data_IF_278931816800
#
_entry.id   IF_278931816800
#
_cell.length_a   1.000
_cell.length_b   1.000
_cell.length_c   1.000
_cell.angle_alpha   90.00
_cell.angle_beta   90.00
_cell.angle_gamma   90.00
#
_symmetry.space_group_name_H-M   'P 1'
#
loop_
_entity.id
_entity.type
_entity.pdbx_description
1 polymer ?
#
# COMPACT_ATOMS: atom_id res chain seq x y z
N UNK A 1 11.60 1.09 -18.32
CA UNK A 1 10.07 0.71 -18.25
C UNK A 1 9.44 1.65 -17.29
N UNK A 2 8.29 2.54 -18.11
CA UNK A 2 7.54 3.73 -17.20
C UNK A 2 6.48 2.85 -16.88
N UNK A 3 6.27 2.29 -15.49
CA UNK A 3 5.51 1.84 -14.70
C UNK A 3 4.83 2.88 -14.50
N UNK A 4 3.63 3.15 -15.21
CA UNK A 4 2.30 3.90 -13.93
C UNK A 4 1.43 2.78 -13.09
N UNK A 5 2.14 2.76 -11.84
CA UNK A 5 1.92 2.05 -10.93
C UNK A 5 0.87 2.99 -10.14
N UNK A 6 -0.31 2.43 -9.53
CA UNK A 6 -0.86 4.15 -8.90
C UNK A 6 -0.88 3.75 -8.29
N UNK A 7 -1.53 4.47 -7.27
CA UNK A 7 -2.15 4.89 -5.72
C UNK A 7 -2.00 4.23 -4.97
N UNK A 8 -3.48 2.74 -4.95
CA UNK A 8 -3.25 1.30 -4.19
C UNK A 8 -2.35 0.67 -4.58
N UNK A 9 -2.63 0.46 -5.98
CA UNK A 9 -1.68 -0.93 -6.32
C UNK A 9 -0.30 -0.77 -5.65
N UNK A 10 0.35 0.56 -5.92
CA UNK A 10 1.66 0.57 -5.33
C UNK A 10 2.01 0.06 -3.61
N UNK A 11 0.73 0.90 -3.09
CA UNK A 11 0.65 0.68 -1.78
C UNK A 11 0.49 -0.45 -0.82
N UNK A 12 -0.43 -1.57 -1.83
CA UNK A 12 -0.53 -2.83 -1.60
C UNK A 12 0.37 -3.58 -1.80
N UNK A 13 1.10 -3.41 -3.26
CA UNK A 13 2.65 -4.19 -3.31
C UNK A 13 3.16 -4.08 -2.57
N UNK A 14 4.04 -3.26 -2.33
CA UNK A 14 5.04 -3.03 -0.91
C UNK A 14 4.61 -3.65 0.02
N UNK A 15 3.46 -3.92 0.39
CA UNK A 15 3.44 -4.94 1.77
C UNK A 15 3.41 -6.18 1.11
N UNK A 16 3.14 -6.87 -0.08
CA UNK A 16 2.72 -8.08 -0.02
C UNK A 16 4.06 -8.19 -0.85
N UNK A 17 5.05 -7.62 -1.87
CA UNK A 17 6.47 -7.63 -2.44
C UNK A 17 7.23 -8.62 -1.02
N UNK A 18 7.64 -8.43 -0.27
CA UNK A 18 8.47 -9.32 0.78
C UNK A 18 7.94 -11.36 1.13
N UNK A 19 6.71 -11.11 1.51
CA UNK A 19 5.82 -11.91 1.78
C UNK A 19 5.95 -13.35 0.18
N UNK A 20 5.97 -12.22 -1.15
CA UNK A 20 5.80 -12.98 -2.48
C UNK A 20 7.50 -13.70 -2.62
N UNK A 21 8.18 -12.39 -2.40
CA UNK A 21 9.70 -12.82 -2.94
C UNK A 21 10.39 -14.18 -1.86
N UNK A 22 9.71 -14.24 -0.51
CA UNK A 22 10.34 -15.54 0.36
C UNK A 22 9.29 -16.48 0.07
N UNK A 23 8.77 -16.42 -0.78
CA UNK A 23 7.36 -17.69 -1.29
C UNK A 23 6.34 -17.94 0.17
N UNK A 24 5.58 -17.39 0.56
CA UNK A 24 5.64 -17.28 2.55
C UNK A 24 4.23 -17.85 2.41
N UNK A 25 3.60 -17.02 1.38
CA UNK A 25 1.98 -16.82 1.38
C UNK A 25 1.43 -17.82 -0.19
N UNK A 26 0.02 -18.15 -0.02
CA UNK A 26 -0.48 -18.80 -0.73
C UNK A 26 -1.27 -17.62 -1.74
N UNK A 27 -0.23 -17.98 -3.15
CA UNK A 27 -0.60 -16.44 -4.24
C UNK A 27 -2.05 -16.56 -4.79
N UNK A 28 -2.59 -17.82 -4.76
CA UNK A 28 -3.96 -18.34 -5.24
C UNK A 28 -5.50 -17.48 -4.43
N UNK A 29 -4.89 -16.77 -3.12
CA UNK A 29 -5.94 -16.19 -2.19
C UNK A 29 -5.81 -15.17 -1.51
N UNK A 30 -5.11 -14.00 -2.52
CA UNK A 30 -4.59 -12.71 -2.33
C UNK A 30 -5.96 -11.72 -2.25
N UNK A 31 -6.67 -11.46 -1.33
CA UNK A 31 -8.05 -10.29 -0.88
C UNK A 31 -7.02 -8.91 -0.79
N UNK A 32 -7.14 -7.81 -1.33
CA UNK A 32 -6.82 -5.99 -1.15
C UNK A 32 -8.33 -5.81 -0.86
N UNK A 33 -8.45 -5.44 0.31
CA UNK A 33 -9.39 -4.63 1.05
C UNK A 33 -8.52 -3.29 1.11
N UNK A 34 -8.85 -1.97 0.06
CA UNK A 34 -8.14 -0.78 -0.11
C UNK A 34 -9.44 0.47 0.29
N UNK A 35 -9.12 0.85 1.21
CA UNK A 35 -10.03 2.53 1.72
C UNK A 35 -9.34 3.68 0.99
N UNK A 36 -9.71 4.56 0.52
CA UNK A 36 -9.26 5.50 -0.45
C UNK A 36 -9.96 7.02 0.07
N UNK A 37 -9.30 7.91 0.08
CA UNK A 37 -10.23 8.97 0.44
C UNK A 37 -10.29 10.13 -1.01
N UNK A 38 -11.27 11.04 -0.81
CA UNK A 38 -11.93 11.34 -2.26
C UNK A 38 -11.09 11.88 -3.20
N UNK A 39 -10.07 12.72 -2.66
CA UNK A 39 -9.21 13.41 -3.50
C UNK A 39 -8.27 12.03 -4.78
N UNK A 40 -8.60 10.82 -4.54
CA UNK A 40 -8.46 10.17 -5.65
C UNK A 40 -8.91 10.06 -6.45
N UNK A 41 -10.18 10.55 -6.48
CA UNK A 41 -11.02 10.40 -7.98
C UNK A 41 -10.82 11.61 -8.71
N UNK A 42 -9.56 12.42 -8.48
CA UNK A 42 -10.00 13.57 -9.62
C UNK A 42 -10.51 14.43 -9.53
N UNK A 43 -10.70 15.32 -10.27
CA UNK A 43 -11.39 16.30 -10.75
C UNK A 43 -12.85 16.61 -11.12
N UNK A 44 -13.38 15.60 -11.65
CA UNK A 44 -14.44 14.98 -12.30
C UNK A 44 -15.80 15.52 -11.24
N UNK A 45 -16.71 16.08 -11.70
CA UNK A 45 -18.24 16.87 -11.20
C UNK A 45 -18.82 15.64 -10.39
N UNK A 46 -18.97 14.19 -10.93
CA UNK A 46 -19.65 13.35 -10.44
C UNK A 46 -18.81 12.85 -9.40
N UNK A 47 -17.77 13.14 -9.08
CA UNK A 47 -16.78 13.14 -7.65
C UNK A 47 -16.22 13.57 -6.52
N UNK A 48 -16.91 14.48 -6.66
CA UNK A 48 -16.82 15.90 -5.38
C UNK A 48 -16.27 15.37 -5.07
N UNK A 49 -15.73 15.92 -3.79
CA UNK A 49 -16.10 15.64 -2.12
C UNK A 49 -17.15 15.81 -1.41
N UNK A 50 -18.15 16.46 -1.97
CA UNK A 50 -19.73 16.53 -1.22
C UNK A 50 -20.25 15.78 -1.29
N UNK A 51 -20.14 14.64 -2.52
CA UNK A 51 -20.39 13.64 -2.71
C UNK A 51 -20.08 12.29 -1.74
N UNK A 52 -18.73 12.68 -1.62
CA UNK A 52 -18.03 11.32 -0.31
C UNK A 52 -18.07 11.88 0.95
N UNK A 53 -18.44 12.66 1.37
CA UNK A 53 -18.65 13.54 2.43
C UNK A 53 -19.70 12.29 3.68
N UNK A 54 -19.15 11.97 4.62
CA UNK A 54 -19.72 11.00 5.39
C UNK A 54 -20.26 9.86 4.90
N UNK A 55 -19.40 9.28 3.92
CA UNK A 55 -19.71 8.28 3.52
C UNK A 55 -18.72 6.73 3.32
N UNK A 56 -18.94 5.62 3.19
CA UNK A 56 -17.82 4.62 3.34
C UNK A 56 -19.10 3.47 2.23
N UNK A 57 -18.52 3.76 1.38
CA UNK A 57 -18.88 2.75 -0.25
C UNK A 57 -17.90 2.33 -0.64
N UNK A 58 -18.83 0.99 -1.19
CA UNK A 58 -17.62 -0.08 -1.91
C UNK A 58 -17.99 0.34 -3.66
N UNK A 59 -17.12 0.51 -4.37
CA UNK A 59 -17.01 0.44 -5.62
C UNK A 59 -16.12 -0.04 -6.69
N UNK A 60 -16.74 -0.92 -7.56
CA UNK A 60 -15.93 -1.56 -8.25
C UNK A 60 -15.41 -2.90 -7.60
N UNK A 61 -16.19 -3.67 -6.89
CA UNK A 61 -16.12 -4.82 -6.08
C UNK A 61 -15.43 -6.09 -6.47
N UNK A 62 -15.68 -6.24 -7.80
CA UNK A 62 -14.93 -7.06 -8.23
C UNK A 62 -14.04 -7.00 -9.72
N UNK A 63 -13.57 -6.00 -10.30
CA UNK A 63 -13.39 -5.57 -11.95
C UNK A 63 -12.54 -4.29 -11.33
N UNK A 64 -11.82 -4.09 -10.32
CA UNK A 64 -11.01 -2.41 -10.65
C UNK A 64 -9.80 -2.78 -11.52
N UNK A 65 -9.76 -1.86 -12.03
CA UNK A 65 -8.37 -1.49 -13.03
C UNK A 65 -6.90 -2.03 -12.27
N UNK A 66 -6.74 -1.43 -10.84
CA UNK A 66 -5.74 -1.32 -10.39
C UNK A 66 -5.34 -2.86 -10.09
N UNK A 67 -6.20 -3.80 -9.89
CA UNK A 67 -6.17 -5.56 -9.98
C UNK A 67 -5.24 -6.11 -10.65
N UNK A 68 -5.49 -5.81 -12.00
CA UNK A 68 -4.16 -5.49 -13.69
C UNK A 68 -2.93 -5.81 -12.69
N UNK A 69 -2.84 -4.74 -12.50
CA UNK A 69 -1.84 -3.67 -12.18
C UNK A 69 -0.69 -4.13 -11.05
N UNK A 70 -1.51 -5.09 -9.89
CA UNK A 70 -1.14 -5.54 -9.09
C UNK A 70 -0.07 -6.70 -9.37
N UNK A 71 -1.59 -7.70 -10.22
CA UNK A 71 -1.32 -9.03 -10.87
C UNK A 71 -0.10 -8.94 -11.19
N UNK A 72 0.25 -7.97 -12.31
CA UNK A 72 1.56 -7.68 -12.89
C UNK A 72 2.56 -7.98 -12.69
N UNK A 73 3.00 -7.29 -11.41
CA UNK A 73 3.89 -6.63 -10.64
C UNK A 73 4.23 -7.82 -9.82
N UNK A 74 3.26 -8.49 -8.98
CA UNK A 74 3.09 -9.45 -8.18
C UNK A 74 4.39 -10.64 -8.47
N UNK A 75 3.12 -11.04 -10.09
CA UNK A 75 3.60 -12.15 -11.30
C UNK A 75 5.24 -12.00 -11.54
N UNK A 76 5.32 -10.99 -12.25
CA UNK A 76 7.20 -10.38 -12.33
C UNK A 76 8.02 -10.71 -10.72
N UNK A 77 7.27 -10.39 -9.86
CA UNK A 77 8.47 -10.77 -8.90
C UNK A 77 8.33 -12.44 -8.34
N UNK A 78 7.19 -13.08 -8.74
CA UNK A 78 7.13 -14.53 -8.16
C UNK A 78 7.79 -15.17 -9.51
N UNK A 79 8.25 -14.63 -10.74
CA UNK A 79 8.41 -15.54 -11.52
C UNK A 79 6.93 -16.52 -12.15
N UNK A 80 5.71 -16.26 -11.92
CA UNK A 80 4.47 -17.26 -11.88
C UNK A 80 3.10 -15.78 -12.02
N UNK A 81 2.18 -17.17 -12.13
CA UNK A 81 1.10 -15.73 -12.14
C UNK A 81 0.25 -15.76 -11.11
N UNK A 82 0.07 -14.57 -10.91
CA UNK A 82 -0.66 -14.36 -9.35
C UNK A 82 -2.04 -13.69 -9.51
N UNK A 83 -3.32 -13.96 -8.82
CA UNK A 83 -4.07 -13.66 -8.79
C UNK A 83 -4.86 -12.79 -7.29
N UNK A 84 -5.08 -11.57 -7.69
CA UNK A 84 -5.44 -10.71 -6.74
C UNK A 84 -7.49 -10.15 -6.83
N UNK A 85 -8.21 -10.96 -5.24
CA UNK A 85 -9.40 -10.17 -5.33
C UNK A 85 -9.38 -8.35 -4.78
N UNK A 86 -9.36 -7.53 -5.68
CA UNK A 86 -9.78 -6.39 -5.03
C UNK A 86 -11.03 -5.67 -4.78
N UNK A 87 -11.35 -5.30 -3.66
CA UNK A 87 -12.33 -4.36 -3.21
C UNK A 87 -12.44 -3.44 -2.52
N UNK A 88 -12.08 -2.16 -3.55
CA UNK A 88 -11.89 -0.66 -3.04
C UNK A 88 -13.15 -0.15 -2.13
N UNK A 89 -13.33 0.92 -1.39
CA UNK A 89 -14.02 1.79 -0.64
C UNK A 89 -13.75 3.06 -0.67
N UNK A 90 -14.44 3.67 -0.90
CA UNK A 90 -14.24 5.34 -0.75
C UNK A 90 -14.76 5.62 0.82
N UNK A 91 -14.35 6.15 1.21
CA UNK A 91 -14.01 6.94 2.50
C UNK A 91 -14.20 8.24 2.96
N UNK A 92 -14.67 8.79 4.26
CA UNK A 92 -14.82 10.24 4.60
C UNK A 92 -13.85 10.68 4.75
N UNK A 93 -12.50 10.52 4.08
CA UNK A 93 -11.17 11.68 4.13
C UNK A 93 -10.75 12.39 2.16
N UNK A 94 -10.55 13.43 2.96
CA UNK A 94 -9.89 14.10 1.73
C UNK A 94 -8.48 13.09 1.18
N UNK A 95 -7.63 13.16 1.62
CA UNK A 95 -6.39 12.13 1.11
C UNK A 95 -5.77 11.01 2.48
N UNK A 96 -5.37 10.56 1.37
CA UNK A 96 -4.57 8.96 2.25
C UNK A 96 -5.25 7.66 1.54
N UNK A 97 -4.43 6.40 1.88
CA UNK A 97 -5.27 5.06 1.52
C UNK A 97 -4.82 4.55 2.49
N UNK A 98 -5.26 3.50 2.80
CA UNK A 98 -5.11 2.09 3.81
C UNK A 98 -5.50 0.98 2.76
N UNK A 99 -4.33 0.02 2.60
CA UNK A 99 -4.51 -1.51 2.56
C UNK A 99 -4.77 -2.26 3.42
N UNK A 100 -5.60 -3.07 3.52
CA UNK A 100 -5.86 -4.42 4.09
C UNK A 100 -5.53 -5.72 3.39
N UNK A 101 -4.49 -6.28 3.38
CA UNK A 101 -3.93 -7.69 2.36
C UNK A 101 -3.96 -8.42 3.29
N UNK A 102 -5.30 -9.38 2.99
CA UNK A 102 -5.08 -10.54 3.43
C UNK A 102 -4.82 -11.76 2.90
N UNK A 103 -3.52 -12.37 3.05
CA UNK A 103 -3.45 -13.76 3.22
C UNK A 103 -2.97 -14.67 3.82
N UNK A 104 -2.51 -15.84 3.33
CA UNK A 104 -2.90 -17.39 4.28
C UNK A 104 -1.12 -17.64 3.89
N UNK A 105 -0.86 -18.20 4.84
CA UNK A 105 0.59 -18.60 5.27
C UNK A 105 0.55 -19.71 4.46
N UNK A 106 2.21 -20.17 3.89
CA UNK A 106 1.90 -21.78 3.43
C UNK A 106 3.36 -22.48 4.24
N UNK A 107 3.07 -21.88 5.08
CA UNK A 107 4.16 -23.06 6.27
C UNK A 107 3.90 -21.71 7.71
N UNK A 108 3.99 -22.48 8.54
CA UNK A 108 4.18 -21.94 10.08
C UNK A 108 5.41 -20.35 10.01
N UNK A 109 5.02 -19.86 10.51
CA UNK A 109 5.91 -17.88 10.63
C UNK A 109 5.81 -17.60 11.67
N UNK A 110 6.96 -16.91 12.87
CA UNK A 110 6.90 -16.13 13.65
C UNK A 110 6.99 -15.00 13.24
N UNK A 111 6.21 -13.81 14.46
CA UNK A 111 6.16 -12.57 13.99
C UNK A 111 7.89 -12.14 13.69
N UNK A 112 8.72 -12.48 14.58
CA UNK A 112 9.73 -12.32 14.24
C UNK A 112 10.78 -12.53 13.02
N UNK A 113 10.93 -13.68 12.34
CA UNK A 113 10.69 -13.93 11.10
C UNK A 113 10.33 -13.00 10.10
N UNK A 114 9.22 -12.82 9.99
CA UNK A 114 8.35 -11.82 9.42
C UNK A 114 9.09 -10.27 9.67
N UNK A 115 8.87 -9.79 10.66
CA UNK A 115 9.98 -8.40 10.61
C UNK A 115 11.31 -8.73 10.43
N UNK A 116 12.13 -9.73 10.16
CA UNK A 116 13.61 -10.15 9.34
C UNK A 116 13.20 -9.74 8.18
N UNK A 117 12.08 -10.07 7.59
CA UNK A 117 12.29 -10.43 6.14
C UNK A 117 11.47 -9.02 5.71
N UNK A 118 10.77 -7.98 6.20
CA UNK A 118 10.73 -6.74 6.38
C UNK A 118 11.53 -5.95 5.42
N UNK A 119 12.25 -6.33 7.10
CA UNK A 119 13.51 -5.30 7.05
C UNK A 119 14.81 -5.71 6.34
N UNK A 120 15.01 -6.59 5.81
CA UNK A 120 15.65 -7.00 4.65
C UNK A 120 15.48 -6.97 3.66
N UNK A 121 14.56 -6.07 3.05
CA UNK A 121 13.94 -5.66 1.61
C UNK A 121 13.61 -4.45 1.82
N UNK A 122 13.69 -3.58 3.47
CA UNK A 122 13.38 -2.11 2.97
C UNK A 122 14.24 -1.23 4.16
N UNK A 123 15.24 -1.90 4.74
CA UNK A 123 16.01 -1.25 5.56
C UNK A 123 16.69 0.07 4.68
N UNK A 124 17.04 -0.18 3.34
CA UNK A 124 17.84 0.93 2.58
C UNK A 124 16.94 1.73 1.97
N UNK A 125 15.43 2.07 1.88
CA UNK A 125 14.36 2.24 1.27
C UNK A 125 13.94 3.20 2.20
N UNK A 126 14.50 4.22 1.86
CA UNK A 126 14.07 5.95 2.65
C UNK A 126 12.75 6.32 2.63
N UNK A 127 11.67 5.78 1.75
CA UNK A 127 10.40 6.34 1.74
C UNK A 127 9.29 4.97 2.41
N UNK A 128 10.21 4.18 2.73
CA UNK A 128 9.29 2.63 3.57
C UNK A 128 9.64 3.14 5.07
N UNK A 129 8.98 3.06 5.62
CA UNK A 129 8.72 3.09 7.39
C UNK A 129 7.69 1.87 7.67
N UNK A 130 8.93 0.77 8.37
CA UNK A 130 8.20 -0.05 9.00
C UNK A 130 7.37 -0.28 10.76
N UNK A 131 6.32 0.21 10.57
CA UNK A 131 5.63 0.28 12.14
C UNK A 131 5.31 -1.04 12.57
N UNK A 132 5.90 -1.02 14.20
CA UNK A 132 6.00 -1.90 14.86
C UNK A 132 5.85 -1.59 16.40
N UNK A 133 5.14 -0.71 16.31
CA UNK A 133 5.02 -0.27 17.76
C UNK A 133 3.63 -1.56 18.70
N UNK A 134 4.11 -1.83 19.83
CA UNK A 134 3.32 -2.65 20.78
C UNK A 134 1.79 -2.24 20.78
N UNK A 135 1.79 -1.32 21.06
CA UNK A 135 0.53 -0.38 22.04
C UNK A 135 0.06 1.07 21.08
N UNK A 136 -0.93 1.70 21.15
CA UNK A 136 -1.26 2.79 21.02
C UNK A 136 -1.76 2.76 19.73
N UNK A 137 -2.21 4.45 19.55
CA UNK A 137 -2.36 4.97 17.88
C UNK A 137 -1.35 4.36 16.39
N UNK A 138 -0.28 4.53 17.18
CA UNK A 138 0.92 3.62 15.94
C UNK A 138 1.19 2.55 15.83
N UNK A 139 0.26 1.66 16.44
CA UNK A 139 0.41 0.19 16.55
C UNK A 139 0.50 -0.10 14.88
N UNK A 140 -0.64 0.33 14.00
CA UNK A 140 -0.45 0.13 12.35
C UNK A 140 -0.60 1.21 11.57
N UNK A 141 -0.02 1.23 10.48
CA UNK A 141 0.02 2.40 9.39
C UNK A 141 -1.84 2.74 9.40
N UNK A 142 -1.56 4.66 9.51
CA UNK A 142 -2.54 5.12 9.07
C UNK A 142 -2.15 6.36 8.55
N UNK A 143 -3.19 6.41 7.14
CA UNK A 143 -3.18 7.18 6.36
C UNK A 143 -3.01 8.61 6.63
N UNK A 144 -3.61 8.85 7.75
CA UNK A 144 -3.66 10.32 8.34
C UNK A 144 -2.02 10.90 9.22
N UNK A 145 -1.31 10.08 9.33
CA UNK A 145 0.68 9.99 9.73
C UNK A 145 0.95 9.96 8.20
N UNK A 146 0.42 10.63 7.05
CA UNK A 146 1.06 10.67 5.64
C UNK A 146 0.79 11.17 4.69
N UNK A 147 -0.31 12.27 5.30
CA UNK A 147 -0.67 13.59 4.39
C UNK A 147 1.02 14.26 4.16
N UNK A 148 0.87 14.52 2.50
CA UNK A 148 1.84 15.34 2.29
C UNK A 148 3.03 14.49 1.96
N UNK A 149 3.20 13.40 2.63
CA UNK A 149 4.56 12.96 2.36
C UNK A 149 4.59 11.93 1.25
N UNK A 150 6.01 11.66 0.99
CA UNK A 150 6.18 10.26 0.16
C UNK A 150 6.35 9.66 0.50
N UNK A 151 6.11 9.07 1.97
CA UNK A 151 6.27 8.00 3.03
C UNK A 151 5.33 7.15 2.49
N UNK A 152 5.75 5.73 2.65
CA UNK A 152 4.74 4.46 2.59
C UNK A 152 5.22 3.70 3.85
N UNK A 153 3.75 3.96 5.04
CA UNK A 153 3.93 3.27 6.41
C UNK A 153 3.53 0.74 5.72
N UNK A 154 4.03 0.59 6.77
CA UNK A 154 3.89 -1.05 6.50
C UNK A 154 4.12 -1.78 7.80
N UNK A 155 3.25 -2.31 8.16
CA UNK A 155 2.95 -3.37 9.31
C UNK A 155 2.11 -4.61 8.66
N UNK A 156 2.27 -5.26 10.12
CA UNK A 156 1.55 -6.49 9.31
C UNK A 156 0.76 -7.43 10.96
N UNK A 157 -0.51 -7.93 11.02
CA UNK A 157 -0.64 -8.87 12.48
C UNK A 157 -0.61 -10.10 11.82
N UNK A 158 -1.11 -11.23 12.98
CA UNK A 158 -0.94 -12.60 12.63
C UNK A 158 -2.03 -13.18 13.25
N UNK A 159 -3.12 -14.06 12.66
CA UNK A 159 -4.16 -14.34 13.17
C UNK A 159 -3.56 -15.51 12.48
N UNK A 160 -2.91 -16.53 13.97
CA UNK A 160 -2.60 -17.66 13.90
C UNK A 160 -3.65 -19.34 13.93
N UNK A 161 -4.77 -18.87 14.54
CA UNK A 161 -5.59 -19.54 14.55
C UNK A 161 -6.63 -20.16 13.10
N UNK A 162 -6.40 -19.06 12.27
CA UNK A 162 -6.82 -19.24 10.75
C UNK A 162 -5.79 -19.20 9.73
N UNK A 163 -4.47 -19.60 10.38
CA UNK A 163 -3.44 -19.41 9.23
C UNK A 163 -3.43 -18.29 8.23
N UNK A 164 -3.81 -16.87 8.86
CA UNK A 164 -3.42 -15.64 7.95
C UNK A 164 -2.68 -14.66 8.55
N UNK A 165 -2.09 -14.29 7.43
CA UNK A 165 -1.25 -13.04 8.00
C UNK A 165 -2.15 -11.69 7.34
N UNK A 166 -2.16 -10.68 8.14
CA UNK A 166 -2.58 -9.47 7.35
C UNK A 166 -1.85 -8.39 7.22
N UNK A 167 -1.36 -8.08 6.02
CA UNK A 167 -0.13 -6.82 5.70
C UNK A 167 -1.13 -6.09 5.34
N UNK A 168 -0.54 -4.98 6.22
CA UNK A 168 -0.91 -3.66 6.20
C UNK A 168 -0.28 -2.64 5.68
N UNK A 169 -0.74 -1.44 4.54
CA UNK A 169 -0.19 -0.90 4.03
C UNK A 169 -0.91 0.78 4.43
N UNK A 170 -0.06 1.95 4.02
CA UNK A 170 -0.83 3.23 4.24
C UNK A 170 0.20 4.15 3.53
N UNK A 171 -0.49 5.11 2.73
CA UNK A 171 0.25 6.13 1.89
C UNK A 171 -0.49 7.43 1.44
N UNK A 172 -0.12 8.53 1.16
CA UNK A 172 -0.63 9.72 0.72
C UNK A 172 -1.01 9.52 -0.86
N UNK A 173 -2.35 9.36 -1.16
CA UNK A 173 -2.55 9.13 -2.72
C UNK A 173 -2.11 10.15 -3.50
N UNK A 174 -2.11 11.29 -3.25
CA UNK A 174 -1.37 12.53 -4.02
C UNK A 174 -0.25 12.34 -4.23
N UNK A 175 0.91 11.97 -3.10
CA UNK A 175 1.80 11.94 -2.83
C UNK A 175 2.92 10.73 -3.52
N UNK A 176 2.71 9.55 -2.63
CA UNK A 176 3.42 8.06 -2.73
C UNK A 176 2.57 7.52 -3.92
N UNK A 177 1.30 7.74 -3.85
CA UNK A 177 0.45 7.22 -5.00
C UNK A 177 0.43 8.18 -6.32
N UNK A 178 0.97 8.88 -6.07
CA UNK A 178 1.00 9.91 -7.69
C UNK A 178 2.12 10.67 -8.29
N UNK A 179 2.22 12.32 -7.86
CA UNK A 179 2.77 12.60 -8.01
C UNK A 179 4.42 12.86 -7.63
N UNK A 180 4.35 12.21 -5.96
CA UNK A 180 5.70 11.65 -5.56
C UNK A 180 6.06 11.09 -6.15
N UNK A 181 5.73 9.61 -6.21
CA UNK A 181 6.57 8.33 -7.07
C UNK A 181 6.56 8.65 -8.62
N UNK A 182 6.02 9.43 -9.33
CA UNK A 182 5.92 10.45 -10.42
C UNK A 182 7.62 11.12 -10.33
N UNK A 183 8.01 11.88 -9.23
CA UNK A 183 9.12 12.78 -8.85
C UNK A 183 10.07 11.97 -8.80
N UNK A 184 10.02 10.41 -8.53
CA UNK A 184 11.18 9.95 -7.19
C UNK A 184 11.27 8.82 -8.56
N UNK A 185 10.58 8.77 -9.67
CA UNK A 185 10.69 7.95 -10.95
C UNK A 185 11.76 9.13 -12.08
N UNK A 186 11.24 9.95 -11.78
CA UNK A 186 12.07 11.02 -12.60
C UNK A 186 13.67 10.92 -12.29
N UNK A 187 13.64 11.25 -10.65
CA UNK A 187 14.81 11.57 -9.84
C UNK A 187 15.91 10.07 -10.58
N UNK A 188 15.57 8.86 -10.10
CA UNK A 188 16.22 7.77 -10.85
C UNK A 188 16.37 7.69 -12.42
N UNK A 189 15.22 8.04 -13.22
CA UNK A 189 15.59 8.20 -14.58
C UNK A 189 16.78 9.42 -15.23
N UNK A 190 17.03 10.33 -14.29
CA UNK A 190 17.80 11.02 -14.72
C UNK A 190 18.99 11.34 -13.67
N UNK A 191 19.25 10.26 -12.98
CA UNK A 191 20.70 10.01 -12.32
C UNK A 191 20.93 10.51 -11.03
N UNK A 192 19.98 11.44 -10.22
CA UNK A 192 19.89 12.26 -9.49
C UNK A 192 19.10 11.46 -7.88
N UNK A 193 19.77 11.92 -6.91
CA UNK A 193 19.56 10.83 -5.68
C UNK A 193 17.54 10.38 -5.88
N UNK A 194 17.06 9.40 -5.62
CA UNK A 194 15.27 9.13 -5.84
C UNK A 194 14.67 10.06 -4.58
N UNK A 195 15.44 10.52 -3.56
CA UNK A 195 14.44 11.46 -2.91
C UNK A 195 14.64 12.75 -3.26
N UNK A 196 15.14 13.55 -4.16
CA UNK A 196 15.27 15.27 -4.39
C UNK A 196 14.42 15.61 -4.68
N UNK A 197 13.61 16.99 -3.70
CA UNK A 197 12.66 17.59 -3.74
C UNK A 197 11.57 16.94 -3.51
N UNK A 198 11.53 15.41 -2.50
CA UNK A 198 10.10 14.89 -2.34
C UNK A 198 10.32 14.56 -0.75
N UNK A 199 11.54 14.65 0.13
CA UNK A 199 11.76 14.50 1.04
C UNK A 199 11.04 15.55 2.52
N UNK A 200 9.81 15.42 2.36
CA UNK A 200 9.02 16.60 3.38
C UNK A 200 8.40 15.42 4.45
N UNK A 201 8.72 16.08 5.44
CA UNK A 201 7.67 15.32 6.91
C UNK A 201 6.04 15.65 6.24
N UNK A 202 5.30 14.46 7.56
CA UNK A 202 3.92 14.75 7.18
C UNK A 202 3.93 16.11 7.39
N UNK A 203 1.89 16.58 7.00
CA UNK A 203 1.80 17.89 7.48
C UNK A 203 0.71 17.38 8.85
N UNK A 204 0.89 16.21 9.76
CA UNK A 204 0.42 15.70 10.71
C UNK A 204 1.52 16.78 12.14
N UNK A 205 0.86 16.80 13.10
CA UNK A 205 -0.82 16.92 13.24
C UNK A 205 -1.69 18.36 12.45
N UNK A 206 -2.46 18.04 12.43
CA UNK A 206 -3.11 18.81 11.36
C UNK A 206 -4.95 18.88 11.90
#
# INVERSE_FOLDING_TARGET
RQICIRDRAVTSMLALNPLIKNDLIDTDHIVVDSKIGSSGAGAGAGTSHAMRAGVIRPYKPAKHRHTGEIEQELSETAGRKIKVSMSPHAVDVVRGILCTNHTFLKKDVDEKELWKIYRSEYSEERFIRLIRDKDGLHKFPDPKFLVGSNFCDIGFDLDKDNNRLIALSASDNLMKGAAGSAIQNMNVMSGFDEFEGIMYSPLTPV
#
